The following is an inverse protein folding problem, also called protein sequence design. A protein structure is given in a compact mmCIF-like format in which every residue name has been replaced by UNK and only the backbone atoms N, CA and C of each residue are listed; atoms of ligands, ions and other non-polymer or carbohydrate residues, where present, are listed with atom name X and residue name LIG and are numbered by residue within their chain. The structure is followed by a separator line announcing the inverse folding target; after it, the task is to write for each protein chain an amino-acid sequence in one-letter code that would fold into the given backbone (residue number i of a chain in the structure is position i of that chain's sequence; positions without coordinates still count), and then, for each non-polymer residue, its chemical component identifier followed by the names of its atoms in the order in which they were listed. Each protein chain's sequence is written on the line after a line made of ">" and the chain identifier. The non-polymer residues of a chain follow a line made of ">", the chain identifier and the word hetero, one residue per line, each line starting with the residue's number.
data_IF_578919447909
#
_entry.id   IF_578919447909
#
_cell.length_a   1.000
_cell.length_b   1.000
_cell.length_c   1.000
_cell.angle_alpha   90.00
_cell.angle_beta   90.00
_cell.angle_gamma   90.00
#
_symmetry.space_group_name_H-M   'P 1'
#
loop_
_entity.id
_entity.type
_entity.pdbx_description
1 polymer ?
#
# COMPACT_ATOMS: atom_id res chain seq x y z
N UNK A 1 -5.59 75.27 -10.64
CA UNK A 1 -5.97 74.59 -10.08
C UNK A 1 -6.11 73.00 -11.06
N UNK A 2 -5.30 72.98 -11.83
CA UNK A 2 -5.76 71.52 -13.31
C UNK A 2 -4.43 70.31 -12.86
N UNK A 3 -3.40 70.60 -12.64
CA UNK A 3 -2.12 69.57 -12.58
C UNK A 3 -2.34 68.23 -11.74
N UNK A 4 -3.07 67.83 -10.49
CA UNK A 4 -3.21 67.43 -9.62
C UNK A 4 -4.13 66.03 -9.92
N UNK A 5 -4.97 66.04 -10.71
CA UNK A 5 -6.13 65.15 -11.09
C UNK A 5 -6.06 64.08 -12.46
N UNK A 6 -4.81 64.37 -13.32
CA UNK A 6 -3.93 63.63 -14.26
C UNK A 6 -3.04 62.53 -13.86
N UNK A 7 -2.17 62.96 -12.48
CA UNK A 7 -1.67 62.21 -11.57
C UNK A 7 -2.11 61.35 -10.52
N UNK A 8 -3.19 61.56 -10.09
CA UNK A 8 -3.64 60.58 -9.29
C UNK A 8 -4.45 59.53 -10.41
N UNK A 9 -5.26 60.14 -11.38
CA UNK A 9 -6.06 59.30 -12.33
C UNK A 9 -4.84 57.72 -13.01
N UNK A 10 -3.93 57.94 -13.06
CA UNK A 10 -2.38 57.24 -13.36
C UNK A 10 -2.16 56.33 -12.82
N UNK A 11 -2.02 56.96 -11.23
CA UNK A 11 -1.42 55.81 -9.92
C UNK A 11 -2.67 54.99 -9.79
N UNK A 12 -3.72 55.28 -10.15
CA UNK A 12 -5.16 54.55 -9.79
C UNK A 12 -5.09 53.71 -10.88
N UNK A 13 -4.94 53.58 -12.19
CA UNK A 13 -4.95 52.95 -13.17
C UNK A 13 -3.97 51.96 -13.07
N UNK A 14 -3.03 52.55 -12.85
CA UNK A 14 -1.30 51.59 -12.51
C UNK A 14 -1.51 50.68 -11.61
N UNK A 15 -2.31 51.15 -9.82
CA UNK A 15 -2.79 50.03 -9.08
C UNK A 15 -3.61 49.24 -9.48
N UNK A 16 -4.99 49.67 -10.29
CA UNK A 16 -5.42 48.66 -10.89
C UNK A 16 -4.86 47.72 -11.55
N UNK A 17 -4.47 47.76 -12.27
CA UNK A 17 -3.67 46.82 -13.48
C UNK A 17 -2.42 45.98 -12.69
N UNK A 18 -2.05 46.60 -11.71
CA UNK A 18 -1.11 45.18 -10.89
C UNK A 18 -2.26 44.69 -9.80
N UNK A 19 -3.16 44.53 -9.54
CA UNK A 19 -3.88 44.35 -8.62
C UNK A 19 -4.45 43.68 -9.83
N UNK A 20 -5.01 43.84 -10.80
CA UNK A 20 -5.80 42.58 -11.95
C UNK A 20 -4.64 41.64 -12.29
N UNK A 21 -3.50 42.32 -12.42
CA UNK A 21 -1.99 41.33 -12.74
C UNK A 21 -1.78 40.04 -12.06
N UNK A 22 -1.64 40.81 -10.63
CA UNK A 22 -1.73 39.83 -9.68
C UNK A 22 -2.69 38.93 -9.33
N UNK A 23 -4.53 39.24 -9.24
CA UNK A 23 -5.03 38.07 -8.96
C UNK A 23 -5.22 37.38 -10.41
N UNK A 24 -4.73 37.51 -11.63
CA UNK A 24 -4.52 36.74 -12.56
C UNK A 24 -3.59 35.86 -12.43
N UNK A 25 -2.29 35.87 -11.79
CA UNK A 25 -1.78 34.98 -11.31
C UNK A 25 -1.83 34.16 -10.43
N UNK A 26 -2.53 34.66 -8.93
CA UNK A 26 -2.94 34.15 -8.30
C UNK A 26 -3.72 32.59 -8.63
N UNK A 27 -5.01 33.19 -9.76
CA UNK A 27 -5.95 32.41 -10.07
C UNK A 27 -5.11 31.15 -10.60
N UNK A 28 -4.31 32.08 -11.55
CA UNK A 28 -3.58 30.56 -12.84
C UNK A 28 -2.49 29.66 -11.54
N UNK A 29 -2.17 30.44 -11.11
CA UNK A 29 -1.22 29.70 -9.63
C UNK A 29 -2.12 28.35 -9.30
N UNK A 30 -3.28 29.08 -8.51
CA UNK A 30 -4.27 28.22 -8.00
C UNK A 30 -5.21 27.00 -8.74
N UNK A 31 -4.92 27.48 -10.09
CA UNK A 31 -5.36 25.95 -10.91
C UNK A 31 -4.50 25.16 -11.62
N UNK A 32 -3.09 25.69 -11.41
CA UNK A 32 -1.91 24.94 -11.84
C UNK A 32 -1.58 24.18 -10.25
N UNK A 33 -2.31 24.14 -8.95
CA UNK A 33 -1.84 23.53 -7.56
C UNK A 33 -2.52 22.38 -8.03
N UNK A 34 -4.01 23.14 -8.55
CA UNK A 34 -5.39 22.19 -8.49
C UNK A 34 -5.13 20.61 -9.45
N UNK A 35 -4.27 20.77 -10.18
CA UNK A 35 -3.91 19.74 -11.16
C UNK A 35 -2.73 18.80 -10.99
N UNK A 36 -2.74 18.96 -9.68
CA UNK A 36 -1.36 17.73 -9.56
C UNK A 36 -2.27 16.71 -8.35
N UNK A 37 -2.70 15.68 -9.36
CA UNK A 37 -3.20 14.45 -8.20
C UNK A 37 -1.74 13.42 -8.60
N UNK A 38 -1.02 13.55 -7.67
CA UNK A 38 0.09 12.40 -7.71
C UNK A 38 -0.28 11.36 -7.14
N UNK A 39 -0.78 10.11 -7.56
CA UNK A 39 -0.90 9.05 -6.83
C UNK A 39 0.67 8.17 -6.80
N UNK A 40 1.28 8.45 -5.71
CA UNK A 40 2.41 7.53 -5.31
C UNK A 40 2.09 6.32 -4.89
N UNK A 41 2.50 5.49 -5.48
CA UNK A 41 2.75 3.88 -5.19
C UNK A 41 4.24 3.58 -4.22
N UNK A 42 4.47 3.98 -3.12
CA UNK A 42 5.48 3.47 -2.17
C UNK A 42 5.60 1.67 -1.96
N UNK A 43 6.08 1.20 -2.08
CA UNK A 43 6.54 0.01 -1.47
C UNK A 43 7.78 -0.32 -0.93
N UNK A 44 8.04 -0.16 0.45
CA UNK A 44 9.31 -0.54 1.10
C UNK A 44 8.79 -1.65 2.30
N UNK A 45 9.31 -2.41 2.46
CA UNK A 45 10.02 -3.48 2.00
C UNK A 45 9.12 -3.84 0.71
N UNK A 46 9.94 -3.67 -0.83
CA UNK A 46 9.60 -3.77 -1.73
C UNK A 46 8.65 -5.31 -1.71
N UNK A 47 7.40 -5.57 -2.45
CA UNK A 47 6.38 -6.46 -2.34
C UNK A 47 5.70 -6.66 -3.68
N UNK A 48 4.91 -7.26 -3.75
CA UNK A 48 4.76 -8.18 -5.14
C UNK A 48 2.94 -7.48 -6.03
N UNK A 49 2.71 -6.87 -5.01
CA UNK A 49 1.15 -5.61 -5.71
C UNK A 49 0.53 -7.04 -6.89
N UNK A 50 0.27 -8.45 -6.01
CA UNK A 50 -0.43 -9.51 -6.18
C UNK A 50 0.08 -9.90 -7.10
N UNK A 51 1.27 -9.81 -7.41
CA UNK A 51 1.98 -10.80 -8.83
C UNK A 51 2.26 -12.06 -8.09
N UNK A 52 2.76 -13.28 -8.94
CA UNK A 52 2.93 -14.26 -8.68
C UNK A 52 4.33 -14.93 -9.38
N UNK A 53 3.57 -14.83 -11.23
CA UNK A 53 4.66 -15.44 -12.05
C UNK A 53 3.56 -15.34 -13.13
N UNK A 54 3.53 -13.83 -13.18
CA UNK A 54 2.94 -13.50 -14.31
C UNK A 54 4.03 -12.45 -15.74
N UNK A 55 4.61 -12.88 -16.52
CA UNK A 55 5.64 -12.40 -17.30
C UNK A 55 5.57 -10.45 -17.87
N UNK A 56 4.35 -10.20 -18.10
CA UNK A 56 3.97 -9.44 -18.34
C UNK A 56 4.41 -7.99 -16.87
N UNK A 57 4.31 -6.41 -17.21
CA UNK A 57 4.39 -5.21 -16.41
C UNK A 57 3.08 -5.53 -15.18
N UNK A 58 1.96 -5.81 -16.31
CA UNK A 58 0.96 -5.24 -15.58
C UNK A 58 0.67 -6.66 -14.63
N UNK A 59 -0.17 -6.07 -13.56
CA UNK A 59 -0.36 -7.80 -12.61
C UNK A 59 -1.71 -8.14 -13.40
N UNK A 60 -2.17 -9.45 -13.85
CA UNK A 60 -3.14 -10.46 -14.12
C UNK A 60 -4.63 -10.10 -12.96
N UNK A 61 -4.55 -10.38 -11.82
CA UNK A 61 -5.31 -9.84 -10.80
C UNK A 61 -5.50 -8.96 -9.54
N UNK A 62 -6.65 -8.02 -9.84
CA UNK A 62 -5.92 -7.30 -8.57
C UNK A 62 -6.49 -7.47 -7.37
N UNK A 63 -7.48 -8.44 -7.60
CA UNK A 63 -8.12 -9.25 -5.98
C UNK A 63 -7.59 -10.14 -5.34
N UNK A 64 -5.93 -10.50 -5.50
CA UNK A 64 -5.60 -11.72 -5.24
C UNK A 64 -4.96 -11.70 -3.85
N UNK A 65 -4.56 -10.73 -3.51
CA UNK A 65 -4.17 -10.09 -2.19
C UNK A 65 -4.75 -9.13 -1.09
N UNK A 66 -4.29 -8.08 -2.13
CA UNK A 66 -4.85 -6.79 -1.36
C UNK A 66 -5.66 -5.80 -2.90
N UNK A 67 -6.01 -4.64 -2.63
CA UNK A 67 -6.14 -3.64 -3.16
C UNK A 67 -5.11 -2.63 -3.61
N UNK A 68 -4.53 -2.34 -4.70
CA UNK A 68 -2.92 -1.28 -4.57
C UNK A 68 -3.21 -0.43 -5.07
N UNK A 69 -4.37 0.19 -6.12
CA UNK A 69 -5.10 1.15 -6.86
C UNK A 69 -4.13 1.62 -7.43
N UNK A 70 -2.81 0.99 -7.83
CA UNK A 70 -1.41 1.58 -8.45
C UNK A 70 -1.49 1.22 -10.01
N UNK A 71 -3.19 1.26 -10.94
CA UNK A 71 -3.00 1.16 -12.19
C UNK A 71 -2.73 -0.24 -13.12
N UNK A 72 -2.47 -1.42 -12.14
CA UNK A 72 -1.74 -2.50 -12.29
C UNK A 72 -0.34 -2.45 -12.90
N UNK A 73 0.27 -1.78 -12.78
CA UNK A 73 1.84 -1.85 -12.68
C UNK A 73 3.03 -1.86 -11.10
N UNK A 74 3.74 -2.18 -11.33
CA UNK A 74 4.72 -2.37 -10.06
C UNK A 74 4.38 -3.59 -9.53
N UNK A 75 5.80 -3.60 -8.68
CA UNK A 75 5.60 -5.09 -7.67
C UNK A 75 6.15 -6.04 -8.50
N UNK A 76 6.12 -7.15 -7.42
CA UNK A 76 7.59 -8.33 -8.25
C UNK A 76 6.89 -9.83 -8.43
N UNK A 77 7.56 -10.58 -9.17
CA UNK A 77 7.26 -12.12 -9.25
C UNK A 77 7.92 -12.64 -7.96
N UNK A 78 7.17 -13.81 -7.34
CA UNK A 78 8.29 -14.74 -6.89
C UNK A 78 9.36 -15.61 -7.67
N UNK A 79 9.70 -15.34 -8.79
CA UNK A 79 10.70 -16.01 -9.48
C UNK A 79 11.11 -17.42 -9.51
N UNK A 80 9.57 -18.54 -9.72
CA UNK A 80 10.16 -19.87 -9.30
C UNK A 80 10.96 -20.28 -10.22
N UNK A 81 12.29 -21.02 -9.64
CA UNK A 81 13.29 -21.72 -9.38
C UNK A 81 12.78 -22.55 -11.37
N UNK A 82 11.64 -23.47 -11.12
CA UNK A 82 11.35 -23.81 -11.61
C UNK A 82 10.63 -23.81 -12.63
N UNK A 83 10.28 -22.53 -12.89
CA UNK A 83 9.59 -21.78 -14.11
C UNK A 83 10.24 -21.13 -15.41
N UNK A 84 9.80 -21.79 -16.63
CA UNK A 84 10.11 -21.99 -17.84
C UNK A 84 10.92 -20.39 -18.34
N UNK A 85 10.84 -19.03 -17.61
CA UNK A 85 11.48 -18.15 -18.05
C UNK A 85 12.37 -17.72 -16.26
N UNK A 86 13.59 -17.40 -16.60
CA UNK A 86 14.58 -16.88 -15.57
C UNK A 86 15.26 -16.13 -16.02
N UNK A 87 14.75 -15.40 -16.69
CA UNK A 87 15.37 -13.93 -17.04
C UNK A 87 14.66 -12.60 -16.62
N UNK A 88 15.42 -11.86 -15.78
CA UNK A 88 15.09 -10.59 -15.59
C UNK A 88 13.84 -9.85 -16.33
N UNK A 89 14.27 -10.23 -17.71
CA UNK A 89 13.63 -9.05 -18.87
C UNK A 89 12.04 -9.76 -18.79
N UNK A 90 12.26 -11.02 -18.66
CA UNK A 90 10.96 -11.74 -18.87
C UNK A 90 9.92 -12.21 -17.55
N UNK A 91 10.72 -11.81 -16.63
CA UNK A 91 9.82 -11.91 -15.17
C UNK A 91 10.80 -10.99 -14.12
N UNK A 92 9.86 -10.12 -13.81
CA UNK A 92 10.13 -9.18 -12.79
C UNK A 92 10.55 -9.38 -10.83
N UNK A 93 11.63 -10.49 -11.31
CA UNK A 93 11.55 -11.04 -9.81
C UNK A 93 12.34 -10.30 -8.97
N UNK A 94 11.32 -11.04 -7.68
CA UNK A 94 11.92 -10.03 -6.30
C UNK A 94 13.34 -10.22 -5.88
N UNK A 95 14.40 -9.10 -6.04
CA UNK A 95 15.22 -9.32 -5.44
C UNK A 95 15.49 -8.41 -4.36
N UNK A 96 15.08 -9.57 -3.16
CA UNK A 96 15.35 -9.33 -1.64
C UNK A 96 16.32 -8.87 -1.09
N UNK A 97 16.16 -8.13 -0.35
CA UNK A 97 16.96 -8.13 1.14
C UNK A 97 16.60 -9.12 1.78
N UNK A 98 16.53 -10.33 1.35
CA UNK A 98 17.04 -11.63 2.23
C UNK A 98 18.28 -12.51 2.44
N UNK A 99 18.11 -12.66 3.76
CA UNK A 99 19.53 -13.97 4.17
C UNK A 99 18.63 -14.91 3.70
N UNK A 100 19.75 -15.70 2.61
CA UNK A 100 19.48 -16.83 2.30
C UNK A 100 19.22 -17.89 3.45
N UNK A 101 18.47 -18.81 4.09
CA UNK A 101 18.46 -19.99 4.99
C UNK A 101 19.76 -20.39 5.23
N UNK A 102 20.75 -20.28 4.31
CA UNK A 102 22.22 -20.89 4.56
C UNK A 102 23.37 -19.99 4.79
N UNK A 103 23.11 -19.16 4.43
CA UNK A 103 24.25 -17.69 4.24
C UNK A 103 24.29 -17.19 5.65
N UNK A 104 25.66 -17.28 5.62
CA UNK A 104 26.00 -16.79 6.98
C UNK A 104 26.63 -15.12 6.81
N UNK A 105 25.64 -14.29 7.92
CA UNK A 105 25.99 -13.17 8.18
C UNK A 105 26.84 -13.18 9.35
N UNK A 106 27.69 -12.27 8.91
CA UNK A 106 28.89 -11.90 9.73
C UNK A 106 29.07 -11.33 11.52
N UNK A 107 27.65 -11.81 11.88
CA UNK A 107 27.42 -11.56 13.42
C UNK A 107 26.39 -12.74 13.95
N UNK A 108 26.74 -14.06 13.46
CA UNK A 108 26.21 -15.17 14.05
C UNK A 108 24.91 -15.21 13.72
N UNK A 109 24.09 -14.45 12.87
CA UNK A 109 22.87 -14.76 12.42
C UNK A 109 22.57 -15.47 11.23
N UNK A 110 22.81 -16.50 10.85
CA UNK A 110 22.50 -17.44 9.72
C UNK A 110 21.04 -17.33 9.66
N UNK A 111 21.28 -16.71 7.86
CA UNK A 111 19.89 -16.28 7.33
C UNK A 111 18.69 -15.58 8.11
N UNK A 112 19.37 -14.67 8.63
CA UNK A 112 18.38 -13.10 9.09
C UNK A 112 18.36 -12.58 8.49
N UNK A 113 17.14 -11.71 7.81
CA UNK A 113 17.04 -10.54 7.37
C UNK A 113 16.99 -9.48 8.30
N UNK A 114 16.99 -8.09 8.03
CA UNK A 114 17.27 -7.09 8.85
C UNK A 114 16.30 -5.98 8.33
N UNK A 115 15.89 -5.38 8.68
CA UNK A 115 14.69 -4.38 8.05
C UNK A 115 14.65 -3.56 9.15
N UNK A 116 15.54 -2.39 8.74
CA UNK A 116 15.98 -0.87 9.83
C UNK A 116 14.56 -0.04 9.80
N UNK A 117 13.68 0.19 10.61
CA UNK A 117 12.54 0.91 10.32
C UNK A 117 13.41 2.28 11.26
N UNK A 118 13.21 3.18 10.43
CA UNK A 118 13.46 4.91 10.87
C UNK A 118 12.53 5.55 10.54
N UNK A 119 11.69 6.75 11.79
CA UNK A 119 11.03 7.57 11.29
C UNK A 119 11.42 9.29 12.24
N UNK A 120 11.76 10.51 11.52
CA UNK A 120 11.85 11.35 12.25
C UNK A 120 10.43 12.38 12.51
N UNK A 121 10.01 12.51 13.91
CA UNK A 121 8.88 13.63 14.27
C UNK A 121 9.63 14.95 14.65
N UNK A 122 9.10 15.75 13.87
CA UNK A 122 9.36 17.55 13.81
C UNK A 122 9.28 18.18 15.42
N UNK A 123 7.79 17.44 15.62
CA UNK A 123 7.01 18.16 16.73
C UNK A 123 7.43 17.84 18.37
N UNK A 124 7.74 16.45 18.24
CA UNK A 124 8.56 15.80 19.44
C UNK A 124 7.18 15.12 19.88
N UNK A 125 6.83 14.56 21.50
CA UNK A 125 5.74 13.82 21.67
C UNK A 125 5.66 14.14 23.05
N UNK A 126 4.67 14.14 24.33
CA UNK A 126 4.71 14.62 25.46
C UNK A 126 4.50 15.86 25.37
N UNK A 127 4.03 16.77 25.07
CA UNK A 127 4.00 18.34 25.66
C UNK A 127 1.90 18.51 25.81
N UNK A 128 1.91 19.43 26.75
CA UNK A 128 0.89 19.77 26.95
C UNK A 128 -0.35 19.93 25.91
N UNK A 129 0.25 20.23 24.69
CA UNK A 129 -0.97 20.42 23.42
C UNK A 129 -0.20 18.90 22.40
N UNK A 130 0.55 18.15 22.76
CA UNK A 130 0.94 17.52 21.67
C UNK A 130 1.04 15.69 22.40
N UNK A 131 0.01 14.76 22.42
CA UNK A 131 -0.58 13.45 22.22
C UNK A 131 0.49 12.41 20.91
N UNK A 132 1.38 12.11 21.23
CA UNK A 132 1.42 11.15 19.94
C UNK A 132 0.94 9.62 20.15
N UNK A 133 0.95 8.61 19.13
CA UNK A 133 0.67 7.56 19.33
C UNK A 133 1.21 6.78 18.27
N UNK A 134 2.04 5.98 17.90
CA UNK A 134 2.77 5.53 16.66
C UNK A 134 2.67 3.97 17.10
N UNK A 135 1.70 3.54 15.99
CA UNK A 135 1.26 2.19 16.55
C UNK A 135 2.16 1.62 14.69
N UNK A 136 2.97 0.64 15.26
CA UNK A 136 3.85 -0.22 14.13
C UNK A 136 3.09 -1.46 14.10
N UNK A 137 2.50 -1.95 13.18
CA UNK A 137 1.84 -3.26 13.08
C UNK A 137 2.41 -4.34 12.34
N UNK A 138 2.61 -5.48 12.30
CA UNK A 138 3.61 -6.52 11.67
C UNK A 138 3.16 -7.85 12.02
N UNK A 139 2.98 -8.18 11.02
CA UNK A 139 2.50 -10.08 11.14
C UNK A 139 3.58 -11.23 10.60
N UNK A 140 4.23 -11.90 11.84
CA UNK A 140 5.33 -12.93 10.99
C UNK A 140 4.49 -14.59 11.23
N UNK A 141 5.03 -15.36 10.83
CA UNK A 141 5.15 -16.54 10.44
C UNK A 141 5.62 -17.39 10.68
N UNK A 142 5.98 -18.64 11.03
CA UNK A 142 6.95 -19.72 10.86
C UNK A 142 6.25 -20.06 9.79
N UNK A 143 7.46 -20.51 8.68
CA UNK A 143 7.55 -21.22 7.62
C UNK A 143 8.42 -22.71 7.81
N UNK A 144 7.01 -23.95 8.59
CA UNK A 144 7.61 -24.58 8.66
C UNK A 144 6.64 -25.79 7.45
N UNK A 145 7.53 -26.80 7.48
CA UNK A 145 6.98 -28.06 6.22
C UNK A 145 5.79 -28.20 6.35
N UNK A 146 5.23 -28.42 7.29
CA UNK A 146 3.97 -29.13 7.73
C UNK A 146 3.22 -27.82 8.66
N UNK A 147 3.25 -26.47 8.53
CA UNK A 147 2.47 -25.80 8.97
C UNK A 147 0.80 -26.12 9.21
N UNK A 148 -0.21 -27.22 10.68
CA UNK A 148 -1.61 -27.09 10.51
C UNK A 148 -2.19 -25.84 10.71
N UNK A 149 -2.93 -25.36 8.67
CA UNK A 149 -3.41 -24.42 8.11
C UNK A 149 -4.89 -24.60 9.49
N UNK A 150 -4.80 -23.20 9.94
CA UNK A 150 -5.84 -22.65 10.29
C UNK A 150 -5.95 -21.25 10.13
N UNK A 151 -7.57 -20.41 9.92
CA UNK A 151 -7.73 -19.34 9.39
C UNK A 151 -7.35 -18.05 9.71
N UNK A 152 -6.25 -18.28 10.58
CA UNK A 152 -5.22 -16.98 10.54
C UNK A 152 -4.34 -17.70 10.19
N UNK A 153 -3.84 -18.52 9.43
CA UNK A 153 -2.39 -18.71 8.74
C UNK A 153 -2.38 -18.31 7.60
N UNK A 154 -1.46 -17.36 7.47
CA UNK A 154 -1.06 -16.31 6.15
C UNK A 154 -0.70 -17.16 4.88
N UNK A 155 -0.95 -17.25 3.60
CA UNK A 155 -0.84 -17.89 2.90
C UNK A 155 -0.10 -17.16 1.45
N UNK A 156 0.47 -17.47 1.07
CA UNK A 156 1.28 -16.95 -0.11
C UNK A 156 0.80 -17.30 -1.12
N UNK A 157 -0.23 -18.28 -1.23
CA UNK A 157 -1.21 -18.67 -2.50
C UNK A 157 -0.31 -19.45 -3.50
N UNK A 158 -0.41 -20.61 -4.52
CA UNK A 158 -0.15 -20.99 -5.25
C UNK A 158 -0.53 -20.65 -7.11
N UNK A 159 -1.73 -19.95 -6.47
CA UNK A 159 -2.94 -19.88 -7.68
C UNK A 159 -2.66 -18.01 -7.49
N UNK A 160 -3.46 -17.44 -8.77
CA UNK A 160 -3.46 -15.90 -9.05
C UNK A 160 -4.81 -16.00 -9.13
N UNK A 161 -5.45 -16.73 -8.74
CA UNK A 161 -7.04 -16.51 -8.35
C UNK A 161 -7.48 -15.82 -6.85
N UNK A 162 -8.15 -14.94 -6.87
CA UNK A 162 -8.98 -13.71 -5.58
C UNK A 162 -9.49 -15.18 -4.81
N UNK A 163 -9.19 -14.93 -3.48
CA UNK A 163 -10.07 -15.44 -2.00
C UNK A 163 -11.25 -15.22 -2.70
N UNK A 164 -11.81 -16.57 -2.22
CA UNK A 164 -13.30 -16.44 -2.17
C UNK A 164 -13.75 -16.29 -0.75
N UNK A 165 -15.02 -15.04 -1.28
CA UNK A 165 -14.97 -14.27 -0.08
C UNK A 165 -16.84 -13.93 -0.97
N UNK A 166 -17.64 -14.34 -0.71
CA UNK A 166 -19.02 -13.83 -0.57
C UNK A 166 -19.30 -12.78 0.57
N UNK A 167 -20.17 -11.86 0.27
CA UNK A 167 -20.55 -10.47 1.30
C UNK A 167 -21.88 -11.72 1.49
N UNK A 168 -21.70 -12.28 2.55
CA UNK A 168 -22.80 -12.92 3.50
C UNK A 168 -23.30 -12.38 5.10
N UNK A 169 -24.58 -12.34 5.28
CA UNK A 169 -25.01 -12.44 6.71
C UNK A 169 -25.10 -13.34 7.35
N UNK A 170 -23.77 -13.26 8.08
CA UNK A 170 -23.60 -14.49 8.90
C UNK A 170 -24.27 -13.96 10.05
N UNK A 171 -25.42 -15.20 10.28
CA UNK A 171 -26.23 -14.48 11.43
C UNK A 171 -25.83 -15.55 13.02
N UNK A 172 -24.76 -16.83 12.48
CA UNK A 172 -24.32 -17.11 13.96
C UNK A 172 -23.04 -17.49 13.87
N UNK A 173 -22.41 -17.60 15.41
CA UNK A 173 -20.38 -17.36 15.39
C UNK A 173 -20.55 -19.08 14.79
N UNK A 174 -20.79 -20.06 14.94
CA UNK A 174 -20.74 -21.33 14.59
C UNK A 174 -21.20 -21.75 12.90
N UNK A 175 -21.46 -21.42 12.11
CA UNK A 175 -21.92 -20.39 10.83
C UNK A 175 -20.23 -20.19 10.45
N UNK A 176 -19.84 -18.73 10.97
CA UNK A 176 -18.66 -18.23 11.08
C UNK A 176 -17.50 -19.56 10.84
N UNK A 177 -17.60 -20.04 12.17
CA UNK A 177 -16.25 -21.12 12.15
C UNK A 177 -16.10 -21.96 11.21
N UNK A 178 -17.90 -23.01 10.68
CA UNK A 178 -17.59 -23.85 9.52
C UNK A 178 -16.97 -23.08 8.59
N UNK A 179 -17.25 -21.88 7.97
CA UNK A 179 -16.82 -21.60 6.70
C UNK A 179 -15.01 -20.42 7.09
N UNK A 180 -14.73 -20.44 7.89
CA UNK A 180 -13.79 -19.97 8.34
C UNK A 180 -12.58 -21.25 8.14
N UNK A 181 -12.86 -22.37 8.68
CA UNK A 181 -12.36 -23.84 8.72
C UNK A 181 -12.32 -24.35 7.00
N UNK A 182 -13.86 -24.20 6.79
CA UNK A 182 -13.26 -24.83 5.08
C UNK A 182 -12.66 -23.90 4.36
N UNK A 183 -12.50 -22.75 4.62
CA UNK A 183 -11.76 -21.64 3.71
C UNK A 183 -9.98 -21.68 4.12
N UNK A 184 -10.06 -22.51 5.66
CA UNK A 184 -8.33 -22.24 6.14
C UNK A 184 -7.72 -24.04 5.53
N UNK A 185 -8.27 -25.04 5.02
CA UNK A 185 -8.00 -26.27 4.41
C UNK A 185 -7.24 -25.80 2.87
N UNK A 186 -7.11 -25.12 2.56
CA UNK A 186 -6.29 -24.77 1.37
C UNK A 186 -5.12 -23.61 1.34
N UNK A 187 -4.12 -24.55 0.67
CA UNK A 187 -2.90 -23.53 0.47
C UNK A 187 -2.94 -22.67 -0.86
N UNK A 188 -3.91 -22.83 -1.62
CA UNK A 188 -3.92 -22.56 -3.08
C UNK A 188 -3.60 -21.22 -3.37
N UNK A 189 -4.66 -20.40 -2.24
CA UNK A 189 -5.30 -19.11 -2.54
C UNK A 189 -4.24 -17.95 -1.54
N UNK A 190 -3.48 -17.20 -2.19
CA UNK A 190 -3.16 -16.34 -1.35
C UNK A 190 -3.92 -15.39 0.07
N UNK A 191 -3.18 -15.04 1.26
CA UNK A 191 -4.28 -14.66 2.55
C UNK A 191 -3.32 -14.10 3.33
N UNK A 192 -3.92 -12.66 3.55
CA UNK A 192 -2.77 -12.12 4.64
C UNK A 192 -3.55 -12.14 6.15
N UNK A 193 -5.05 -11.98 6.02
CA UNK A 193 -6.07 -12.06 6.75
C UNK A 193 -7.66 -12.70 6.45
N UNK A 194 -8.41 -13.39 7.23
CA UNK A 194 -9.09 -14.20 7.14
C UNK A 194 -10.02 -13.57 6.56
N UNK A 195 -11.00 -13.80 5.96
CA UNK A 195 -12.61 -13.57 5.53
C UNK A 195 -12.83 -12.74 6.05
N UNK A 196 -13.09 -12.60 7.49
CA UNK A 196 -14.05 -12.53 9.20
C UNK A 196 -13.45 -11.01 9.18
N UNK A 197 -12.10 -10.62 8.92
CA UNK A 197 -11.59 -9.63 8.55
C UNK A 197 -12.59 -8.44 7.93
N UNK A 198 -12.85 -8.53 6.79
CA UNK A 198 -13.48 -7.65 6.17
C UNK A 198 -14.95 -7.85 6.65
N UNK A 199 -15.48 -8.75 6.19
CA UNK A 199 -16.76 -8.83 7.62
C UNK A 199 -17.05 -7.96 8.65
N UNK A 200 -16.14 -7.97 9.70
CA UNK A 200 -15.63 -6.99 10.93
C UNK A 200 -15.90 -5.60 10.59
N UNK A 201 -15.21 -5.47 9.74
CA UNK A 201 -14.90 -4.31 9.04
C UNK A 201 -15.94 -3.57 8.25
N UNK A 202 -16.66 -4.35 7.41
CA UNK A 202 -18.14 -3.71 6.92
C UNK A 202 -19.22 -3.34 8.24
N UNK A 203 -19.30 -4.56 9.02
CA UNK A 203 -20.05 -4.18 10.31
C UNK A 203 -19.93 -3.34 11.44
N UNK A 204 -18.65 -2.63 11.21
CA UNK A 204 -18.56 -1.35 11.88
C UNK A 204 -18.93 -0.21 11.69
N UNK A 205 -20.11 0.33 12.77
CA UNK A 205 -20.44 1.50 12.98
C UNK A 205 -19.79 2.57 12.27
N UNK A 206 -18.23 2.79 12.80
CA UNK A 206 -17.34 3.97 12.19
C UNK A 206 -16.70 3.70 11.19
N UNK A 207 -17.19 2.33 10.17
CA UNK A 207 -16.87 2.58 8.92
C UNK A 207 -17.88 2.56 7.83
N UNK A 208 -19.18 2.88 8.24
CA UNK A 208 -20.49 3.14 7.66
C UNK A 208 -19.95 4.62 7.62
#
# INVERSE_FOLDING_TARGET
>A
RRGTSNLRNNYHFRKMSNCLLLATTLVLAGLLVGLSDADTFLHSPRGSNNRLNGAGANRGNNNRMFDSQNNAKGGYNVGDKNQKSSSEETQFNMHYFQSGKGYASTSGLKGKSLLTIEWTNQHGCSDRDLNCNFVLQYRCQDDTKHQKLNHHTMRNGRQTNTPQFTKTTYTTRARKDYYLNYDSTSYYRGLHESWEWYDKCFKRNRNQ
#
